data_IF_668983719308
#
_entry.id   IF_668983719308
#
_cell.length_a   1.000
_cell.length_b   1.000
_cell.length_c   1.000
_cell.angle_alpha   90.00
_cell.angle_beta   90.00
_cell.angle_gamma   90.00
#
_symmetry.space_group_name_H-M   'P 1'
#
loop_
_entity.id
_entity.type
_entity.pdbx_description
1 polymer ?
#
# COMPACT_ATOMS: atom_id res chain seq x y z
N UNK A 1 -13.90 3.18 40.00
CA UNK A 1 -13.87 3.98 38.06
C UNK A 1 -14.10 5.18 38.25
N UNK A 2 -12.93 6.05 37.63
CA UNK A 2 -12.45 7.19 37.69
C UNK A 2 -13.73 7.93 37.21
N UNK A 3 -14.65 8.67 37.21
CA UNK A 3 -15.47 9.61 36.60
C UNK A 3 -14.47 10.21 35.31
N UNK A 4 -14.88 10.15 33.87
CA UNK A 4 -14.14 10.45 33.03
C UNK A 4 -15.46 11.71 32.97
N UNK A 5 -15.57 12.94 33.59
CA UNK A 5 -16.03 13.95 33.05
C UNK A 5 -14.98 14.91 32.30
N UNK A 6 -15.64 14.14 31.10
CA UNK A 6 -14.93 15.73 29.93
C UNK A 6 -15.55 17.18 31.01
N UNK A 7 -13.93 17.70 31.21
CA UNK A 7 -14.08 18.92 31.24
C UNK A 7 -14.54 19.66 29.71
N UNK A 8 -15.09 21.06 30.33
CA UNK A 8 -15.46 22.13 28.70
C UNK A 8 -14.18 21.80 28.19
N UNK A 9 -12.67 21.86 28.26
CA UNK A 9 -11.78 22.34 27.77
C UNK A 9 -11.43 20.58 26.17
N UNK A 10 -12.29 19.94 25.97
CA UNK A 10 -11.99 18.99 25.29
C UNK A 10 -10.66 17.64 25.74
N UNK A 11 -10.40 16.61 24.96
CA UNK A 11 -9.22 15.70 25.28
C UNK A 11 -8.62 16.25 23.97
N UNK A 12 -7.57 15.41 24.07
CA UNK A 12 -5.88 15.46 22.78
C UNK A 12 -6.26 14.18 22.70
N UNK A 13 -6.66 13.67 21.31
CA UNK A 13 -6.76 12.32 20.77
C UNK A 13 -6.11 12.39 19.55
N UNK A 14 -5.55 10.99 18.87
CA UNK A 14 -5.25 10.54 17.97
C UNK A 14 -6.95 10.46 16.52
N UNK A 15 -7.38 11.56 16.08
CA UNK A 15 -8.58 11.48 15.36
C UNK A 15 -7.62 10.50 13.60
N UNK A 16 -8.79 9.34 12.90
CA UNK A 16 -8.57 8.76 12.07
C UNK A 16 -9.79 8.98 11.26
N UNK A 17 -9.71 9.39 10.08
CA UNK A 17 -10.96 10.23 9.90
C UNK A 17 -10.95 9.47 8.10
N UNK A 18 -12.00 8.89 7.31
CA UNK A 18 -11.96 8.30 6.09
C UNK A 18 -13.19 8.91 5.43
N UNK A 19 -12.42 9.61 4.33
CA UNK A 19 -14.03 10.27 3.55
C UNK A 19 -14.27 9.21 2.11
N UNK A 20 -15.45 9.01 2.29
CA UNK A 20 -16.48 8.06 1.67
C UNK A 20 -16.23 8.58 -0.20
N UNK A 21 -16.77 7.38 -0.53
CA UNK A 21 -16.48 7.96 -2.28
C UNK A 21 -18.23 8.46 -2.29
N UNK A 22 -18.45 9.29 -3.77
CA UNK A 22 -19.87 9.61 -3.72
C UNK A 22 -20.79 8.49 -3.96
N UNK A 23 -22.05 8.32 -4.42
CA UNK A 23 -23.08 8.16 -4.71
C UNK A 23 -23.46 7.02 -3.16
N UNK A 24 -22.89 7.14 -2.20
CA UNK A 24 -23.52 5.81 -0.81
C UNK A 24 -24.36 7.01 -0.41
N UNK A 25 -25.52 6.51 -0.28
CA UNK A 25 -27.35 7.09 0.40
C UNK A 25 -26.92 7.34 1.46
N UNK A 26 -26.84 5.90 2.14
CA UNK A 26 -26.88 5.46 3.58
C UNK A 26 -25.71 4.67 4.15
N UNK A 27 -25.30 4.85 4.97
CA UNK A 27 -24.62 4.31 6.15
C UNK A 27 -24.37 2.92 5.87
N UNK A 28 -25.17 2.06 5.89
CA UNK A 28 -25.32 0.84 5.51
C UNK A 28 -24.83 0.03 4.30
N UNK A 29 -24.90 0.86 3.22
CA UNK A 29 -24.04 1.18 2.04
C UNK A 29 -22.62 0.95 2.38
N UNK A 30 -21.87 1.26 3.34
CA UNK A 30 -20.26 1.04 3.62
C UNK A 30 -19.96 1.21 4.84
N UNK A 31 -20.72 0.50 5.54
CA UNK A 31 -20.69 0.28 7.19
C UNK A 31 -21.10 -1.11 7.51
N UNK A 32 -20.49 -1.95 8.16
CA UNK A 32 -21.04 -3.15 8.66
C UNK A 32 -21.40 -2.95 9.95
N UNK A 33 -22.89 -2.69 10.30
CA UNK A 33 -24.03 -2.16 11.68
C UNK A 33 -24.06 -3.36 12.50
N UNK A 34 -24.12 -4.69 11.68
CA UNK A 34 -24.41 -5.75 12.77
C UNK A 34 -23.47 -5.69 14.05
N UNK A 35 -24.74 -5.66 15.22
CA UNK A 35 -23.99 -5.82 16.39
C UNK A 35 -23.43 -4.55 17.23
N UNK A 36 -23.46 -3.84 16.59
CA UNK A 36 -22.91 -1.91 17.19
C UNK A 36 -25.00 -1.58 17.48
N UNK A 37 -24.18 -0.45 18.93
CA UNK A 37 -24.95 0.14 19.29
C UNK A 37 -25.23 1.51 18.42
N UNK A 38 -25.76 2.62 18.02
CA UNK A 38 -25.99 3.39 17.41
C UNK A 38 -26.71 4.82 18.38
N UNK A 39 -26.42 6.03 18.25
CA UNK A 39 -27.20 6.69 18.48
C UNK A 39 -26.70 8.20 17.40
N UNK A 40 -27.98 9.06 17.69
CA UNK A 40 -28.06 9.87 16.52
C UNK A 40 -27.97 11.23 17.26
N UNK A 41 -27.13 12.12 17.06
CA UNK A 41 -26.25 13.37 17.75
C UNK A 41 -27.02 14.79 16.98
N UNK A 42 -27.81 15.47 17.21
CA UNK A 42 -28.26 16.42 16.79
C UNK A 42 -28.38 17.41 17.72
N UNK A 43 -27.15 18.15 17.85
CA UNK A 43 -26.92 19.53 18.93
C UNK A 43 -26.51 20.55 17.95
N UNK A 44 -26.50 21.85 18.72
CA UNK A 44 -26.10 23.10 17.56
C UNK A 44 -24.27 23.00 16.98
N UNK A 45 -23.70 21.65 18.19
CA UNK A 45 -22.58 21.61 17.84
C UNK A 45 -21.94 20.77 16.76
N UNK A 46 -23.22 19.61 16.94
CA UNK A 46 -22.44 18.87 16.20
C UNK A 46 -24.03 17.86 15.66
N UNK A 47 -23.56 17.23 14.25
CA UNK A 47 -24.75 16.30 13.59
C UNK A 47 -24.06 15.06 12.88
N UNK A 48 -24.59 13.73 13.33
CA UNK A 48 -24.30 13.07 12.72
C UNK A 48 -24.37 11.67 13.48
N UNK A 49 -24.10 10.58 13.74
CA UNK A 49 -24.37 9.28 14.08
C UNK A 49 -23.23 8.48 14.75
N UNK A 50 -23.39 8.26 15.98
CA UNK A 50 -21.74 7.24 16.87
C UNK A 50 -22.57 6.16 17.01
N UNK A 51 -22.01 5.42 16.43
CA UNK A 51 -21.84 3.54 16.58
C UNK A 51 -20.83 3.30 17.67
N UNK A 52 -21.03 2.68 17.99
CA UNK A 52 -20.33 1.92 19.30
C UNK A 52 -20.03 0.64 19.72
N UNK A 53 -19.67 -0.16 20.42
CA UNK A 53 -19.76 -1.74 21.24
C UNK A 53 -18.81 -1.57 22.16
N UNK A 54 -19.06 -1.89 23.25
CA UNK A 54 -18.50 -2.24 24.88
C UNK A 54 -18.10 -3.83 24.38
N UNK A 55 -17.09 -4.28 25.47
CA UNK A 55 -17.11 -5.11 25.86
C UNK A 55 -16.84 -6.51 25.20
N UNK A 56 -16.11 -6.47 23.93
CA UNK A 56 -15.89 -8.25 22.83
C UNK A 56 -14.59 -8.22 23.96
N UNK A 57 -14.39 -9.69 24.43
CA UNK A 57 -13.52 -10.34 25.15
C UNK A 57 -12.84 -11.50 23.67
N UNK A 58 -11.57 -11.30 23.62
CA UNK A 58 -10.67 -12.12 23.02
C UNK A 58 -9.78 -12.82 24.36
N UNK A 59 -10.16 -14.12 24.40
CA UNK A 59 -8.73 -15.10 24.71
C UNK A 59 -7.65 -14.52 24.25
N UNK A 60 -6.53 -14.52 25.16
CA UNK A 60 -5.28 -13.89 24.45
C UNK A 60 -4.55 -15.49 24.18
N UNK A 61 -4.68 -16.02 22.75
CA UNK A 61 -3.82 -17.12 22.21
C UNK A 61 -2.75 -17.96 22.97
N UNK A 62 -1.57 -17.15 23.24
CA UNK A 62 -0.62 -17.56 24.12
C UNK A 62 -1.02 -18.49 25.43
N UNK A 63 -2.32 -18.34 26.17
CA UNK A 63 -2.43 -18.98 27.06
C UNK A 63 -2.96 -19.86 26.98
N UNK A 64 -3.28 -20.78 25.97
CA UNK A 64 -3.37 -21.93 25.61
C UNK A 64 -2.04 -23.00 25.13
N UNK A 65 -1.04 -22.19 25.37
CA UNK A 65 0.09 -22.75 25.69
C UNK A 65 0.68 -23.24 27.17
N UNK A 66 -0.27 -22.89 28.28
CA UNK A 66 -0.33 -23.28 29.57
C UNK A 66 -1.83 -23.67 30.07
N UNK A 67 -2.60 -24.32 29.04
CA UNK A 67 -3.58 -24.84 29.34
C UNK A 67 -3.48 -26.32 30.22
N UNK A 68 -2.79 -27.30 30.01
CA UNK A 68 -2.30 -28.34 31.03
C UNK A 68 -1.22 -27.62 32.07
N UNK A 69 -1.04 -26.25 32.90
CA UNK A 69 -0.28 -25.78 33.79
C UNK A 69 -0.92 -26.22 34.92
N UNK A 70 -1.69 -26.68 36.02
CA UNK A 70 -1.96 -26.89 37.29
C UNK A 70 -1.94 -25.44 37.93
N UNK A 71 -3.66 -24.87 38.16
CA UNK A 71 -3.42 -24.18 38.49
C UNK A 71 -3.90 -22.24 37.74
N UNK A 72 -3.37 -22.81 36.36
CA UNK A 72 -3.43 -21.68 35.14
C UNK A 72 -5.07 -22.26 34.79
N UNK A 73 -6.23 -20.91 34.48
CA UNK A 73 -7.06 -21.12 33.39
C UNK A 73 -6.71 -20.48 32.26
N UNK A 74 -6.21 -20.45 31.58
CA UNK A 74 -6.44 -19.74 29.89
C UNK A 74 -7.95 -18.75 29.66
N UNK A 75 -8.81 -19.36 30.34
CA UNK A 75 -10.08 -18.83 29.88
C UNK A 75 -10.37 -17.56 30.49
N UNK A 76 -9.51 -17.63 31.12
CA UNK A 76 -9.29 -16.04 32.56
C UNK A 76 -8.15 -14.94 31.89
N UNK A 77 -7.84 -15.32 30.75
CA UNK A 77 -6.89 -14.37 30.22
C UNK A 77 -7.43 -14.00 29.28
N UNK A 78 -8.50 -12.37 29.66
CA UNK A 78 -9.36 -12.31 28.15
C UNK A 78 -8.45 -10.56 27.93
N UNK A 79 -8.60 -10.03 26.58
CA UNK A 79 -8.61 -8.90 26.12
C UNK A 79 -9.57 -8.12 26.11
N UNK A 80 -9.64 -6.87 26.70
CA UNK A 80 -10.82 -6.01 26.11
C UNK A 80 -10.82 -5.18 25.81
N UNK A 81 -11.76 -4.65 24.41
CA UNK A 81 -11.32 -4.10 23.62
C UNK A 81 -13.14 -3.09 23.39
N UNK A 82 -12.98 -1.35 22.60
CA UNK A 82 -13.66 -0.78 22.28
C UNK A 82 -13.80 -0.69 21.02
N UNK A 83 -14.99 -0.47 20.22
CA UNK A 83 -15.07 -0.18 18.90
C UNK A 83 -15.88 0.96 19.02
N UNK A 84 -15.27 2.29 18.52
CA UNK A 84 -16.22 3.76 18.44
C UNK A 84 -15.98 4.18 16.72
N UNK A 85 -17.36 4.33 16.37
CA UNK A 85 -16.99 4.92 15.05
C UNK A 85 -18.39 6.48 15.18
N UNK A 86 -17.72 7.43 15.07
CA UNK A 86 -18.60 8.62 14.44
C UNK A 86 -18.53 9.32 13.03
N UNK A 87 -19.69 8.83 12.53
CA UNK A 87 -20.26 9.76 11.23
C UNK A 87 -21.10 10.65 10.67
N UNK A 88 -20.47 11.57 10.43
CA UNK A 88 -21.36 12.49 9.79
C UNK A 88 -21.08 12.43 8.21
N UNK A 89 -22.16 13.68 7.67
CA UNK A 89 -22.40 14.19 6.27
C UNK A 89 -21.89 16.18 6.56
N UNK A 90 -20.73 15.92 5.55
CA UNK A 90 -20.09 17.32 5.06
C UNK A 90 -20.01 17.39 3.76
N UNK A 91 -20.79 18.59 3.37
CA UNK A 91 -20.48 19.26 2.11
C UNK A 91 -20.84 18.10 0.65
N UNK A 92 -21.70 16.81 1.09
CA UNK A 92 -22.66 15.63 0.71
C UNK A 92 -21.78 14.19 0.82
N UNK A 93 -20.66 14.71 1.27
CA UNK A 93 -19.97 13.35 1.20
C UNK A 93 -19.94 12.62 3.04
N UNK A 94 -19.58 11.68 3.34
CA UNK A 94 -19.63 11.11 4.30
C UNK A 94 -18.33 10.73 5.16
N UNK A 95 -18.21 11.14 6.06
CA UNK A 95 -17.03 11.01 6.84
C UNK A 95 -16.43 10.37 7.88
N UNK A 96 -15.99 9.15 8.36
CA UNK A 96 -15.73 8.37 9.55
C UNK A 96 -14.78 8.46 10.13
N UNK A 97 -15.18 9.15 11.36
CA UNK A 97 -14.31 8.74 12.85
C UNK A 97 -14.04 7.82 13.50
N UNK A 98 -12.72 7.16 13.22
CA UNK A 98 -12.66 5.82 13.57
C UNK A 98 -11.57 6.20 15.10
N UNK A 99 -12.53 5.10 16.33
CA UNK A 99 -11.96 4.91 17.28
C UNK A 99 -11.54 3.67 17.92
N UNK A 100 -10.13 3.58 17.83
CA UNK A 100 -9.43 1.66 18.36
C UNK A 100 -10.26 1.22 17.37
N UNK A 101 -10.52 -0.45 17.51
CA UNK A 101 -10.77 -1.42 16.25
C UNK A 101 -11.62 -1.60 15.48
N UNK A 102 -12.06 -0.05 15.02
CA UNK A 102 -13.38 0.02 14.06
C UNK A 102 -12.95 0.13 12.40
N UNK A 103 -11.64 0.86 12.26
CA UNK A 103 -11.56 0.03 10.53
C UNK A 103 -12.60 -0.56 9.94
N UNK A 104 -11.74 -1.62 10.54
CA UNK A 104 -12.22 -3.25 9.77
C UNK A 104 -13.98 -2.93 9.45
N UNK A 105 -14.50 -1.90 10.15
CA UNK A 105 -16.35 -2.23 9.95
C UNK A 105 -16.54 -1.20 8.44
N UNK A 106 -15.46 -0.34 8.03
CA UNK A 106 -15.52 0.68 6.74
C UNK A 106 -15.53 -0.83 5.70
N UNK A 107 -16.21 -0.67 4.52
CA UNK A 107 -16.15 -1.61 3.63
C UNK A 107 -15.13 -0.47 2.89
N UNK A 108 -13.76 -1.18 2.76
CA UNK A 108 -12.43 -0.39 1.84
C UNK A 108 -12.61 -0.10 0.34
N UNK A 109 -14.00 -0.93 -0.41
CA UNK A 109 -14.37 -0.06 -1.65
C UNK A 109 -14.55 0.99 -1.44
N UNK A 110 -15.78 1.14 -0.75
CA UNK A 110 -16.51 2.34 -0.87
C UNK A 110 -15.76 3.69 -0.03
N UNK A 111 -14.04 3.60 0.71
CA UNK A 111 -12.97 4.61 0.75
C UNK A 111 -12.77 5.23 -0.17
N UNK A 112 -12.46 6.63 -0.30
CA UNK A 112 -12.08 7.32 -1.24
C UNK A 112 -10.12 7.32 -0.96
N UNK A 113 -9.56 6.75 -2.18
CA UNK A 113 -8.43 6.37 -2.08
C UNK A 113 -7.57 7.59 -2.03
N UNK A 114 -6.26 7.79 -1.47
CA UNK A 114 -5.35 8.79 -1.33
C UNK A 114 -6.04 10.05 -0.78
N UNK A 115 -7.09 10.00 -0.13
CA UNK A 115 -7.84 10.67 0.64
C UNK A 115 -6.80 11.87 1.69
N UNK A 116 -6.18 11.18 2.28
CA UNK A 116 -5.30 11.20 3.25
C UNK A 116 -4.10 11.99 3.07
N UNK A 117 -3.66 11.34 1.52
CA UNK A 117 -2.31 11.56 1.38
C UNK A 117 -2.87 13.28 0.50
N UNK A 118 -3.59 13.43 -0.39
CA UNK A 118 -3.37 14.53 -1.17
C UNK A 118 -4.03 15.79 0.32
N UNK A 119 -4.57 15.54 0.76
CA UNK A 119 -4.94 15.99 2.50
C UNK A 119 -3.23 16.54 3.18
N UNK A 120 -2.53 15.36 3.01
CA UNK A 120 -1.70 15.76 4.09
C UNK A 120 -0.57 16.49 3.26
N UNK A 121 -0.45 16.80 1.68
CA UNK A 121 -0.02 17.49 0.83
C UNK A 121 -0.04 18.85 0.69
N UNK A 122 -1.13 18.84 1.17
CA UNK A 122 -1.99 20.50 1.12
C UNK A 122 -1.81 21.09 2.36
N UNK A 123 -2.10 20.38 3.44
CA UNK A 123 -2.07 20.77 4.51
C UNK A 123 -0.78 20.78 5.24
N UNK A 124 0.68 19.93 5.26
CA UNK A 124 1.71 19.26 5.79
C UNK A 124 2.38 20.68 5.33
N UNK A 125 3.80 21.26 6.24
CA UNK A 125 4.91 21.59 6.03
C UNK A 125 5.60 21.03 4.77
N UNK A 126 6.09 21.78 3.84
CA UNK A 126 6.92 21.23 3.01
C UNK A 126 8.59 20.96 3.61
N UNK A 127 8.85 21.84 4.27
CA UNK A 127 9.98 21.23 5.10
C UNK A 127 10.16 20.70 6.55
N UNK A 128 8.82 20.05 6.37
CA UNK A 128 9.26 19.17 7.78
C UNK A 128 8.01 18.08 7.66
N UNK A 129 8.77 17.52 6.64
CA UNK A 129 8.54 15.83 6.72
C UNK A 129 8.91 14.91 7.70
N UNK A 130 8.10 13.84 8.26
CA UNK A 130 8.83 13.05 9.60
C UNK A 130 8.91 11.79 8.92
N UNK A 131 8.06 11.38 7.82
CA UNK A 131 8.06 9.67 6.96
C UNK A 131 7.31 9.75 5.83
N UNK A 132 7.42 8.84 5.36
CA UNK A 132 7.00 8.47 3.93
C UNK A 132 6.93 7.12 4.03
N UNK A 133 5.84 6.76 2.68
CA UNK A 133 5.44 5.34 2.36
C UNK A 133 5.69 5.72 0.91
N UNK A 134 6.39 4.73 0.26
CA UNK A 134 6.53 4.88 -1.28
C UNK A 134 6.55 3.20 -1.53
N UNK A 135 6.15 2.78 -2.92
CA UNK A 135 6.71 1.69 -3.50
C UNK A 135 6.93 2.40 -4.96
N UNK A 136 7.89 1.35 -5.55
CA UNK A 136 8.50 0.73 -6.89
C UNK A 136 7.93 0.52 -7.50
N UNK A 137 7.30 0.60 -8.89
CA UNK A 137 6.51 0.26 -9.77
C UNK A 137 7.26 -0.79 -10.99
N UNK A 138 8.69 -0.85 -10.68
CA UNK A 138 9.21 -1.82 -11.48
C UNK A 138 9.20 -3.59 -10.98
N UNK A 139 9.73 -4.53 -11.75
CA UNK A 139 9.31 -5.86 -11.97
C UNK A 139 9.20 -6.18 -10.72
N UNK A 140 10.25 -5.63 -10.17
CA UNK A 140 10.45 -6.01 -8.15
C UNK A 140 9.86 -4.90 -7.34
N UNK A 141 8.35 -5.08 -7.17
CA UNK A 141 7.76 -4.16 -6.36
C UNK A 141 8.19 -4.22 -5.20
N UNK A 142 9.43 -3.16 -4.61
CA UNK A 142 9.74 -2.47 -3.40
C UNK A 142 9.27 -1.64 -2.93
N UNK A 143 8.49 -2.12 -1.23
CA UNK A 143 7.70 -0.94 -0.75
C UNK A 143 8.63 -0.89 0.55
N UNK A 144 8.84 0.76 0.58
CA UNK A 144 9.89 1.44 1.80
C UNK A 144 9.35 2.03 2.69
N UNK A 145 9.60 1.97 3.70
CA UNK A 145 9.17 3.39 4.69
C UNK A 145 10.27 4.14 5.10
N UNK A 146 10.74 5.70 4.73
CA UNK A 146 11.26 6.42 5.19
C UNK A 146 10.86 7.42 6.28
N UNK A 147 11.61 6.97 7.74
CA UNK A 147 11.56 7.85 8.87
C UNK A 147 12.82 8.80 8.75
N UNK A 148 12.78 10.20 9.24
CA UNK A 148 13.60 11.36 9.25
C UNK A 148 13.99 11.21 10.95
N UNK A 149 15.24 10.89 11.31
CA UNK A 149 15.28 11.57 13.09
C UNK A 149 14.77 13.04 13.02
N UNK A 150 15.09 14.32 12.05
CA UNK A 150 14.37 15.69 12.23
C UNK A 150 13.45 15.75 11.18
N UNK A 151 12.74 16.60 11.48
CA UNK A 151 12.27 16.95 10.50
C UNK A 151 12.86 17.68 9.14
N UNK A 152 12.48 16.92 8.07
CA UNK A 152 13.25 17.82 6.60
C UNK A 152 12.06 17.81 5.40
N UNK A 153 12.94 18.39 4.71
CA UNK A 153 11.84 18.12 2.86
C UNK A 153 12.14 17.34 2.42
N UNK A 154 11.13 17.21 1.38
CA UNK A 154 11.13 15.97 0.76
C UNK A 154 12.44 15.56 -0.16
N UNK A 155 13.18 16.07 -0.31
CA UNK A 155 14.55 16.02 -1.07
C UNK A 155 15.74 15.37 0.13
N UNK A 156 15.31 14.94 1.58
CA UNK A 156 15.75 14.11 2.21
C UNK A 156 15.66 12.93 2.37
N UNK A 157 14.21 12.54 1.72
CA UNK A 157 13.83 11.54 1.46
C UNK A 157 14.42 10.78 0.07
N UNK A 158 14.97 9.38 0.11
CA UNK A 158 15.23 8.55 -1.11
C UNK A 158 14.33 8.47 -1.54
N UNK A 159 13.91 9.23 -3.00
CA UNK A 159 12.15 9.21 -3.52
C UNK A 159 12.87 9.40 -5.41
N UNK A 160 12.50 8.72 -5.58
CA UNK A 160 12.69 8.31 -7.33
C UNK A 160 11.66 9.10 -8.10
N UNK A 161 11.42 10.28 -8.81
CA UNK A 161 10.27 11.05 -9.04
C UNK A 161 9.94 9.77 -10.37
N UNK A 162 10.87 8.83 -11.25
CA UNK A 162 10.51 8.38 -11.87
C UNK A 162 9.82 7.03 -12.12
N UNK A 163 9.94 6.37 -11.13
CA UNK A 163 9.46 4.87 -10.99
C UNK A 163 9.02 4.60 -9.12
N UNK A 164 8.99 5.47 -8.25
CA UNK A 164 8.38 5.52 -6.96
C UNK A 164 7.15 6.13 -7.26
N UNK A 165 6.27 5.40 -6.21
CA UNK A 165 4.67 5.87 -6.26
C UNK A 165 4.59 6.32 -4.34
N UNK A 166 4.25 7.97 -4.06
CA UNK A 166 3.97 8.08 -2.91
C UNK A 166 2.55 7.71 -2.48
N UNK A 167 2.76 6.62 -1.46
CA UNK A 167 1.80 5.84 -0.59
C UNK A 167 1.01 6.13 0.40
N UNK A 168 2.17 7.34 1.02
CA UNK A 168 1.71 7.74 1.89
C UNK A 168 2.90 9.01 2.85
N UNK A 169 2.45 9.97 3.57
CA UNK A 169 3.24 11.21 3.76
C UNK A 169 3.19 11.58 5.26
N UNK A 170 3.66 11.55 6.37
CA UNK A 170 3.43 12.28 7.62
C UNK A 170 4.82 13.63 7.49
N UNK A 171 3.84 14.34 8.27
CA UNK A 171 4.54 15.94 8.05
C UNK A 171 4.12 16.91 9.27
N UNK A 172 4.92 17.75 9.63
CA UNK A 172 3.96 18.98 10.64
C UNK A 172 3.02 19.70 9.88
N UNK A 173 2.04 20.15 10.60
CA UNK A 173 1.38 21.18 10.53
C UNK A 173 1.92 22.41 10.10
N UNK A 174 1.30 23.61 9.81
CA UNK A 174 1.80 24.86 9.77
C UNK A 174 1.65 25.39 11.38
N UNK A 175 3.14 25.79 12.00
CA UNK A 175 3.20 26.78 13.34
C UNK A 175 2.13 27.67 13.57
N UNK A 176 1.49 27.41 14.31
CA UNK A 176 0.59 28.94 14.68
C UNK A 176 1.14 29.22 16.36
N UNK A 177 0.80 30.83 16.32
CA UNK A 177 1.48 31.00 17.54
C UNK A 177 0.65 30.78 18.66
N UNK A 178 0.91 30.61 19.90
CA UNK A 178 0.54 30.07 21.23
C UNK A 178 -0.19 28.42 20.43
N UNK A 179 -0.39 27.59 19.74
CA UNK A 179 -0.60 26.32 19.30
C UNK A 179 0.36 25.14 19.05
N UNK A 180 0.23 24.24 20.14
CA UNK A 180 1.16 22.98 19.39
C UNK A 180 0.96 22.58 18.19
N UNK A 181 1.99 22.69 17.46
CA UNK A 181 2.21 21.83 16.03
C UNK A 181 1.32 20.48 15.87
N UNK A 182 0.24 20.42 15.25
CA UNK A 182 -0.30 19.60 14.74
C UNK A 182 0.51 18.19 13.70
N UNK A 183 0.69 17.06 13.94
CA UNK A 183 1.32 16.17 12.81
C UNK A 183 0.17 15.62 12.39
N UNK A 184 -0.08 15.45 10.98
CA UNK A 184 -0.35 15.23 9.63
C UNK A 184 0.11 13.68 9.14
N UNK A 185 -0.29 12.99 9.15
CA UNK A 185 -0.29 11.50 8.25
C UNK A 185 -1.45 10.69 7.47
N UNK A 186 -1.39 10.99 6.48
CA UNK A 186 -2.44 10.92 5.34
C UNK A 186 -1.85 9.41 4.33
N UNK A 187 -2.29 8.55 4.01
CA UNK A 187 -2.67 7.49 3.14
C UNK A 187 -3.92 7.39 2.73
N UNK A 188 -5.04 6.42 2.82
CA UNK A 188 -6.41 6.21 2.29
C UNK A 188 -7.07 7.31 3.61
N UNK A 189 -6.64 7.31 4.57
CA UNK A 189 -6.96 7.82 5.63
C UNK A 189 -6.41 9.25 6.23
N UNK A 190 -6.71 10.26 7.08
CA UNK A 190 -6.21 10.93 7.20
C UNK A 190 -6.06 11.08 8.75
N UNK A 191 -4.67 11.38 9.72
CA UNK A 191 -4.92 11.05 11.04
C UNK A 191 -3.66 12.71 11.27
N UNK A 192 -4.39 12.71 12.27
CA UNK A 192 -3.98 13.83 13.15
C UNK A 192 -3.86 13.58 14.93
N UNK A 193 -3.48 14.28 15.64
CA UNK A 193 -3.34 14.55 16.96
C UNK A 193 -3.77 15.73 17.55
N UNK A 194 -4.44 15.81 18.12
CA UNK A 194 -5.54 17.37 18.09
C UNK A 194 -6.19 17.37 19.60
N UNK A 195 -6.40 18.33 19.73
CA UNK A 195 -7.98 18.77 21.13
C UNK A 195 -9.22 18.57 20.31
N UNK A 196 -10.00 17.45 21.01
CA UNK A 196 -11.12 17.26 20.68
C UNK A 196 -12.11 17.64 21.51
N UNK A 197 -13.39 18.26 20.99
CA UNK A 197 -14.51 18.51 21.19
C UNK A 197 -15.65 17.71 20.80
N UNK A 198 -17.15 18.19 20.76
CA UNK A 198 -17.96 17.48 19.50
C UNK A 198 -18.23 18.62 18.52
N UNK A 199 -17.64 20.21 18.72
CA UNK A 199 -17.61 20.81 17.39
C UNK A 199 -16.70 20.20 16.37
N UNK A 200 -15.73 20.13 16.96
CA UNK A 200 -14.50 19.61 16.38
C UNK A 200 -14.27 18.70 14.95
N UNK A 201 -15.73 17.92 15.04
CA UNK A 201 -15.27 16.93 14.06
C UNK A 201 -16.04 17.47 12.73
N UNK A 202 -16.91 18.48 12.52
CA UNK A 202 -17.72 19.37 11.43
C UNK A 202 -16.47 20.18 11.02
N UNK A 203 -15.86 21.11 11.68
CA UNK A 203 -14.56 22.00 11.77
C UNK A 203 -13.70 21.29 10.69
N UNK A 204 -13.53 20.12 11.64
CA UNK A 204 -12.18 19.02 10.99
C UNK A 204 -12.56 18.41 9.68
N UNK A 205 -14.15 18.08 9.50
CA UNK A 205 -14.46 17.64 8.18
C UNK A 205 -14.58 18.68 7.03
N UNK A 206 -14.80 19.63 7.31
CA UNK A 206 -15.00 20.91 6.21
C UNK A 206 -13.24 20.90 5.77
N UNK A 207 -12.15 21.47 6.94
CA UNK A 207 -11.31 21.82 6.63
C UNK A 207 -10.63 20.47 5.83
N UNK A 208 -10.74 19.54 5.93
CA UNK A 208 -10.56 18.13 5.29
C UNK A 208 -10.36 18.02 4.19
N UNK A 209 -12.03 18.18 3.68
CA UNK A 209 -12.76 18.34 2.15
C UNK A 209 -12.36 19.41 1.34
N UNK A 210 -11.73 20.48 1.65
CA UNK A 210 -11.20 21.76 1.11
C UNK A 210 -10.04 21.57 1.15
N UNK A 211 -8.99 20.85 1.66
CA UNK A 211 -7.75 20.56 1.55
C UNK A 211 -7.58 19.21 0.32
N UNK A 212 -8.50 18.65 0.03
CA UNK A 212 -8.75 17.25 -0.32
C UNK A 212 -9.06 18.34 -2.13
N UNK A 213 -9.65 19.23 -2.11
CA UNK A 213 -10.14 19.51 -3.15
C UNK A 213 -8.94 20.62 -4.02
N UNK A 214 -8.18 21.11 -3.05
CA UNK A 214 -6.98 21.61 -3.62
C UNK A 214 -5.91 21.07 -4.04
N UNK A 215 -6.06 21.86 -5.73
CA UNK A 215 -4.58 20.69 -6.73
C UNK A 215 -3.36 21.47 -6.11
N UNK A 216 -3.36 22.73 -5.70
CA UNK A 216 -1.82 23.68 -5.19
C UNK A 216 -0.75 22.71 -5.01
N UNK A 217 -0.80 21.46 -4.45
CA UNK A 217 -0.10 20.58 -4.06
C UNK A 217 0.98 20.06 -5.23
N UNK A 218 0.26 20.57 -6.45
CA UNK A 218 0.85 19.81 -7.62
C UNK A 218 1.73 20.93 -8.06
N UNK A 219 1.91 21.89 -7.74
CA UNK A 219 2.88 23.22 -7.75
C UNK A 219 3.95 22.58 -7.01
N UNK A 220 4.27 22.22 -5.87
CA UNK A 220 5.04 21.49 -5.06
C UNK A 220 5.82 20.40 -5.29
N UNK A 221 4.61 19.43 -5.90
CA UNK A 221 5.02 17.91 -6.14
C UNK A 221 4.67 17.92 -7.53
N UNK A 222 5.15 17.99 -8.33
CA UNK A 222 4.57 18.12 -9.85
C UNK A 222 5.00 16.60 -10.54
N UNK A 223 6.04 15.84 -9.91
CA UNK A 223 6.11 14.70 -10.25
C UNK A 223 5.01 13.78 -9.84
N UNK A 224 3.64 13.94 -9.47
CA UNK A 224 2.97 13.24 -8.26
C UNK A 224 1.97 12.61 -9.35
N UNK A 225 1.71 13.66 -10.48
CA UNK A 225 0.35 13.42 -11.85
C UNK A 225 1.99 12.61 -13.09
N UNK A 226 2.99 12.13 -12.89
CA UNK A 226 3.80 11.11 -13.85
C UNK A 226 2.57 9.95 -14.13
N UNK A 227 2.48 9.82 -12.90
CA UNK A 227 1.80 8.39 -12.60
C UNK A 227 0.36 8.48 -11.78
N UNK A 228 -0.75 8.88 -12.40
CA UNK A 228 -1.82 9.21 -12.05
C UNK A 228 -2.45 8.15 -11.45
N UNK A 229 -3.81 8.49 -10.73
CA UNK A 229 -4.79 7.87 -10.49
C UNK A 229 -5.93 7.79 -11.20
N UNK A 230 -6.21 6.49 -11.91
CA UNK A 230 -7.34 6.14 -12.78
C UNK A 230 -8.98 6.07 -12.05
N UNK A 231 -9.70 7.32 -12.59
CA UNK A 231 -10.84 7.27 -11.56
C UNK A 231 -12.29 7.26 -12.56
N UNK A 232 -12.29 7.19 -13.86
CA UNK A 232 -12.94 6.64 -14.66
C UNK A 232 -13.30 5.70 -14.50
N UNK A 233 -14.93 5.21 -14.32
CA UNK A 233 -15.73 4.06 -13.53
C UNK A 233 -15.39 2.98 -14.99
N UNK A 234 -15.71 3.69 -15.94
CA UNK A 234 -15.74 2.62 -17.09
C UNK A 234 -14.33 2.15 -17.65
N UNK A 235 -13.27 2.86 -17.53
CA UNK A 235 -12.27 2.92 -18.00
C UNK A 235 -11.35 1.71 -16.63
N UNK A 236 -11.71 1.76 -15.56
CA UNK A 236 -11.65 1.13 -14.95
C UNK A 236 -12.63 -0.82 -15.09
N UNK A 237 -13.51 -0.44 -15.18
CA UNK A 237 -14.40 -1.48 -15.76
C UNK A 237 -13.85 -2.04 -17.31
N UNK A 238 -13.34 -1.24 -17.65
CA UNK A 238 -12.88 -2.26 -19.14
C UNK A 238 -11.49 -3.18 -19.25
N UNK A 239 -10.27 -2.00 -18.04
CA UNK A 239 -9.00 -2.40 -17.59
C UNK A 239 -9.26 -3.81 -16.67
N UNK A 240 -10.03 -4.09 -15.84
CA UNK A 240 -10.33 -5.02 -14.79
C UNK A 240 -10.99 -6.25 -16.06
N UNK A 241 -11.39 -5.85 -16.94
CA UNK A 241 -12.19 -6.68 -18.24
C UNK A 241 -10.76 -7.55 -18.97
N UNK A 242 -9.87 -6.65 -19.37
CA UNK A 242 -8.72 -7.13 -19.48
C UNK A 242 -7.59 -7.78 -19.07
N UNK A 243 -7.47 -6.98 -17.98
CA UNK A 243 -7.28 -8.14 -16.57
C UNK A 243 -7.57 -9.72 -16.60
N UNK A 244 -8.85 -9.77 -16.59
CA UNK A 244 -9.38 -11.28 -16.10
C UNK A 244 -9.36 -11.85 -17.63
N UNK A 245 -9.47 -11.47 -18.75
CA UNK A 245 -8.83 -11.84 -20.27
C UNK A 245 -7.60 -12.58 -20.36
N UNK A 246 -6.79 -11.69 -19.87
CA UNK A 246 -5.47 -12.21 -19.56
C UNK A 246 -4.77 -13.50 -18.73
N UNK A 247 -5.45 -13.61 -18.00
CA UNK A 247 -5.53 -14.22 -16.66
C UNK A 247 -5.88 -15.68 -16.92
N UNK A 248 -7.46 -15.31 -17.61
CA UNK A 248 -8.19 -16.85 -18.04
C UNK A 248 -7.43 -17.60 -19.23
N UNK A 249 -6.59 -16.68 -20.13
CA UNK A 249 -5.86 -16.95 -21.59
C UNK A 249 -4.41 -17.63 -20.78
N UNK A 250 -4.25 -17.68 -19.35
CA UNK A 250 -2.93 -17.84 -18.96
C UNK A 250 -1.38 -16.82 -19.50
N UNK A 251 -2.22 -15.73 -20.37
CA UNK A 251 -1.11 -14.66 -20.51
C UNK A 251 -0.83 -13.96 -18.62
N UNK A 252 0.16 -14.33 -18.06
CA UNK A 252 0.39 -14.14 -16.60
C UNK A 252 2.00 -13.25 -16.75
N UNK A 253 2.46 -13.19 -17.95
CA UNK A 253 3.41 -12.50 -17.85
C UNK A 253 4.11 -11.32 -17.05
N UNK A 254 2.82 -10.24 -17.44
CA UNK A 254 2.30 -8.98 -16.61
C UNK A 254 1.93 -9.07 -15.13
N UNK A 255 1.40 -10.28 -14.96
CA UNK A 255 -0.07 -10.43 -13.81
C UNK A 255 0.78 -10.91 -12.87
N UNK A 256 1.37 -10.47 -11.72
CA UNK A 256 1.56 -11.58 -10.21
C UNK A 256 0.63 -10.50 -9.31
N UNK A 257 0.76 -11.23 -8.10
CA UNK A 257 0.44 -11.21 -6.45
C UNK A 257 1.46 -10.47 -5.77
N UNK A 258 1.40 -9.70 -4.91
CA UNK A 258 2.14 -8.80 -3.88
C UNK A 258 1.02 -8.42 -2.77
N UNK A 259 2.23 -8.19 -1.60
CA UNK A 259 1.07 -8.11 0.10
C UNK A 259 1.20 -6.30 -0.65
N UNK A 260 0.04 -5.61 -0.84
CA UNK A 260 -0.34 -4.46 -0.60
C UNK A 260 0.17 -3.63 0.58
N UNK A 261 0.79 -4.28 1.46
CA UNK A 261 1.21 -3.03 2.72
C UNK A 261 2.00 -3.62 3.25
N UNK A 262 3.00 -2.90 4.13
CA UNK A 262 4.17 -3.31 4.48
C UNK A 262 3.89 -4.05 5.86
N UNK A 263 4.25 -5.30 5.95
CA UNK A 263 3.92 -6.04 7.05
C UNK A 263 5.23 -6.33 8.30
N UNK A 264 4.56 -6.73 9.24
CA UNK A 264 5.58 -6.82 10.29
C UNK A 264 5.46 -8.69 9.76
N UNK A 265 6.89 -9.21 9.55
CA UNK A 265 7.00 -10.67 9.12
C UNK A 265 7.34 -10.83 10.37
N UNK A 266 7.94 -10.63 11.60
CA UNK A 266 7.84 -11.41 12.74
C UNK A 266 6.68 -11.79 13.14
N UNK A 267 5.56 -11.58 12.90
CA UNK A 267 4.50 -11.67 13.15
C UNK A 267 3.28 -12.73 12.33
N UNK A 268 4.59 -12.60 11.11
CA UNK A 268 3.56 -13.69 10.04
C UNK A 268 3.93 -14.68 10.40
N UNK A 269 2.71 -15.90 9.91
CA UNK A 269 3.26 -17.39 9.92
C UNK A 269 3.16 -17.89 8.87
N UNK A 270 1.94 -17.56 7.40
CA UNK A 270 1.89 -18.39 6.42
C UNK A 270 0.34 -16.96 5.74
N UNK A 271 0.45 -17.88 4.37
CA UNK A 271 -0.91 -17.04 3.82
C UNK A 271 -1.83 -17.88 3.48
N UNK A 272 -2.67 -17.80 3.35
CA UNK A 272 -3.77 -19.16 3.30
C UNK A 272 -4.79 -18.08 1.70
N UNK A 273 -5.79 -18.71 0.94
CA UNK A 273 -7.00 -17.83 -0.24
C UNK A 273 -8.08 -18.29 -0.15
N UNK A 274 -7.99 -19.19 1.38
CA UNK A 274 -9.76 -19.82 1.63
C UNK A 274 -9.35 -20.32 3.61
N UNK A 275 -10.37 -19.80 3.98
CA UNK A 275 -10.47 -20.32 5.41
C UNK A 275 -11.76 -20.52 5.19
N UNK A 276 -11.35 -22.45 5.00
CA UNK A 276 -12.87 -22.90 5.97
C UNK A 276 -13.72 -22.90 6.26
N UNK A 277 -14.85 -22.42 6.83
CA UNK A 277 -16.19 -22.51 7.58
C UNK A 277 -16.45 -24.13 8.14
N UNK A 278 -16.25 -24.53 9.54
CA UNK A 278 -16.33 -25.34 9.36
C UNK A 278 -15.51 -26.35 11.10
N UNK A 279 -15.99 -26.86 12.26
CA UNK A 279 -15.76 -26.86 13.33
C UNK A 279 -14.18 -28.03 13.26
N UNK A 280 -13.82 -28.60 14.34
CA UNK A 280 -12.31 -29.44 14.42
C UNK A 280 -12.61 -31.03 13.86
N UNK A 281 -13.89 -31.03 12.72
CA UNK A 281 -13.55 -32.10 11.82
C UNK A 281 -13.53 -31.96 10.28
N UNK A 282 -13.25 -30.68 9.90
CA UNK A 282 -12.58 -30.21 8.08
C UNK A 282 -10.79 -30.09 8.93
N UNK A 283 -10.36 -30.17 7.36
CA UNK A 283 -8.54 -30.34 6.84
C UNK A 283 -8.66 -28.44 7.16
N UNK A 284 -7.80 -28.22 7.66
CA UNK A 284 -7.66 -26.97 8.07
C UNK A 284 -6.96 -25.87 6.83
N UNK A 285 -7.19 -24.82 6.68
CA UNK A 285 -6.75 -23.97 5.43
C UNK A 285 -5.38 -24.53 4.91
N UNK A 286 -5.01 -24.23 3.05
CA UNK A 286 -3.95 -24.40 3.20
C UNK A 286 -3.32 -23.71 3.18
N UNK A 287 -1.61 -23.87 3.43
CA UNK A 287 -0.89 -22.09 4.20
C UNK A 287 -0.23 -22.40 3.09
N UNK A 288 0.48 -20.82 2.65
CA UNK A 288 1.16 -20.92 1.75
C UNK A 288 2.93 -19.79 2.15
N UNK A 289 3.92 -19.77 2.27
CA UNK A 289 4.92 -19.28 2.69
C UNK A 289 4.67 -17.57 2.15
N UNK A 290 4.62 -17.45 0.94
CA UNK A 290 4.31 -16.63 0.57
C UNK A 290 2.82 -16.33 -0.56
N UNK A 291 2.56 -15.31 -1.08
CA UNK A 291 1.50 -15.16 -2.16
C UNK A 291 1.63 -15.07 -3.47
N UNK A 292 1.19 -16.22 -4.52
CA UNK A 292 1.17 -16.11 -5.68
C UNK A 292 -0.25 -16.53 -6.26
N UNK A 293 0.32 -16.04 -7.35
CA UNK A 293 -0.77 -15.88 -8.77
C UNK A 293 -1.56 -17.11 -8.96
N UNK A 294 -0.27 -18.29 -9.15
CA UNK A 294 -0.55 -19.64 -10.20
C UNK A 294 -1.18 -20.29 -8.57
N UNK A 295 -0.90 -20.43 -7.36
CA UNK A 295 -1.39 -20.80 -5.68
C UNK A 295 -2.68 -20.39 -6.05
N UNK A 296 -3.35 -19.39 -6.01
CA UNK A 296 -4.57 -18.49 -5.78
C UNK A 296 -5.42 -19.43 -7.04
N UNK A 297 -4.68 -19.99 -8.46
CA UNK A 297 -5.79 -20.31 -9.45
C UNK A 297 -5.87 -21.87 -8.99
N UNK A 298 -4.69 -22.20 -8.46
CA UNK A 298 -5.02 -23.72 -8.35
C UNK A 298 -5.88 -23.73 -7.13
N UNK A 299 -6.24 -23.06 -5.99
CA UNK A 299 -6.49 -23.62 -4.90
C UNK A 299 -8.23 -23.00 -5.37
N UNK A 300 -8.26 -21.94 -5.47
CA UNK A 300 -10.07 -21.24 -5.65
C UNK A 300 -10.71 -22.38 -6.67
N UNK A 301 -10.55 -23.18 -7.05
CA UNK A 301 -11.39 -24.61 -8.18
C UNK A 301 -12.10 -23.66 -9.05
N UNK A 302 -11.59 -22.52 -9.54
CA UNK A 302 -12.91 -21.88 -10.54
C UNK A 302 -12.47 -22.38 -12.32
N UNK A 303 -11.65 -23.36 -12.29
CA UNK A 303 -11.15 -24.03 -13.88
C UNK A 303 -11.23 -23.29 -14.50
N UNK A 304 -10.11 -22.42 -14.72
CA UNK A 304 -10.24 -20.96 -15.77
C UNK A 304 -11.53 -20.07 -16.22
N UNK A 305 -12.38 -19.81 -15.20
CA UNK A 305 -13.42 -19.38 -15.51
C UNK A 305 -12.97 -17.77 -14.01
N UNK A 306 -11.91 -17.34 -13.89
CA UNK A 306 -12.17 -16.04 -13.24
C UNK A 306 -12.43 -14.87 -13.60
N UNK A 307 -13.35 -14.03 -13.02
CA UNK A 307 -14.07 -12.68 -12.92
C UNK A 307 -13.84 -11.98 -12.51
N UNK A 308 -14.24 -10.65 -12.19
CA UNK A 308 -13.77 -9.68 -11.83
C UNK A 308 -14.71 -9.54 -10.53
N UNK A 309 -15.99 -9.95 -10.46
CA UNK A 309 -16.23 -9.89 -9.32
C UNK A 309 -15.69 -11.29 -8.03
N UNK A 310 -15.07 -12.23 -8.88
CA UNK A 310 -14.25 -13.16 -7.71
C UNK A 310 -13.00 -12.15 -7.18
N UNK A 311 -12.12 -11.96 -8.08
CA UNK A 311 -11.11 -10.27 -7.63
C UNK A 311 -11.47 -9.42 -6.81
N UNK A 312 -12.90 -9.14 -7.06
CA UNK A 312 -13.33 -7.75 -5.52
C UNK A 312 -13.91 -8.56 -4.53
N UNK A 313 -14.17 -9.84 -4.23
CA UNK A 313 -14.88 -10.49 -3.35
C UNK A 313 -14.05 -11.31 -2.61
N UNK A 314 -13.33 -12.34 -3.12
CA UNK A 314 -12.17 -13.04 -2.43
C UNK A 314 -11.03 -12.45 -1.67
N UNK A 315 -10.56 -13.26 -0.94
CA UNK A 315 -9.44 -12.50 -0.13
C UNK A 315 -8.23 -13.89 -0.20
N UNK A 316 -7.46 -12.72 0.38
CA UNK A 316 -5.98 -13.40 0.92
C UNK A 316 -6.13 -13.48 2.27
N UNK A 317 -5.75 -14.36 3.12
CA UNK A 317 -5.46 -14.10 4.19
C UNK A 317 -4.31 -14.33 4.92
N UNK A 318 -3.96 -13.65 5.94
CA UNK A 318 -2.40 -13.36 6.34
C UNK A 318 -2.55 -14.02 7.98
N UNK A 319 -1.89 -15.36 8.10
CA UNK A 319 -2.09 -15.63 9.55
C UNK A 319 -1.07 -15.18 9.87
N UNK A 320 -1.58 -15.64 11.81
CA UNK A 320 -0.26 -14.89 12.38
C UNK A 320 0.44 -15.75 13.29
N UNK A 321 1.54 -15.82 13.45
CA UNK A 321 2.03 -16.67 14.47
C UNK A 321 2.03 -17.21 15.94
N UNK A 322 0.99 -15.74 16.83
CA UNK A 322 0.50 -15.97 17.81
C UNK A 322 -1.38 -15.84 17.99
N UNK A 323 -1.55 -16.61 16.93
CA UNK A 323 -2.92 -17.31 16.60
C UNK A 323 -4.12 -16.15 17.00
N UNK A 324 -4.03 -14.98 16.80
CA UNK A 324 -4.97 -14.30 16.67
C UNK A 324 -5.96 -14.36 15.44
N UNK A 325 -6.84 -14.00 15.57
CA UNK A 325 -7.97 -13.72 14.34
C UNK A 325 -7.11 -13.70 12.79
N UNK A 326 -6.71 -14.00 11.78
CA UNK A 326 -6.20 -13.64 10.12
C UNK A 326 -6.74 -12.58 9.97
N UNK A 327 -5.81 -11.51 9.83
CA UNK A 327 -5.93 -10.42 8.40
C UNK A 327 -6.06 -10.17 6.85
N UNK A 328 -7.29 -10.01 6.33
CA UNK A 328 -7.47 -10.04 5.32
C UNK A 328 -7.51 -8.64 3.95
N UNK A 329 -6.86 -8.99 2.82
CA UNK A 329 -6.81 -8.53 1.69
C UNK A 329 -7.92 -9.24 1.08
N UNK A 330 -8.68 -7.87 0.20
CA UNK A 330 -9.18 -8.56 -1.18
C UNK A 330 -8.28 -8.63 -2.52
N UNK A 331 -8.43 -9.73 -2.94
CA UNK A 331 -7.67 -10.48 -4.00
C UNK A 331 -7.14 -9.32 -5.14
N UNK A 332 -8.02 -8.53 -5.49
CA UNK A 332 -7.98 -7.05 -6.39
C UNK A 332 -6.77 -6.22 -5.70
N UNK A 333 -6.59 -5.93 -4.69
CA UNK A 333 -5.54 -5.42 -3.90
C UNK A 333 -4.19 -6.35 -3.76
N UNK A 334 -4.34 -7.14 -3.63
CA UNK A 334 -2.94 -8.30 -3.73
C UNK A 334 -2.55 -8.60 -5.16
N UNK A 335 -3.63 -8.34 -6.24
CA UNK A 335 -3.00 -7.94 -8.08
C UNK A 335 -1.68 -7.13 -8.39
N UNK A 336 -1.33 -7.17 -8.82
CA UNK A 336 -0.82 -5.73 -9.98
C UNK A 336 -0.55 -6.79 -11.21
N UNK A 337 -0.35 -5.58 -12.25
CA UNK A 337 -0.64 -6.21 -13.56
C UNK A 337 -0.09 -5.12 -14.37
N UNK A 338 0.39 -4.78 -15.52
CA UNK A 338 0.59 -3.68 -16.48
C UNK A 338 -0.39 -3.87 -17.83
N UNK A 339 -0.88 -3.11 -18.48
CA UNK A 339 -2.19 -3.09 -19.43
C UNK A 339 -1.99 -2.04 -20.45
N UNK A 340 -1.72 -2.62 -21.88
CA UNK A 340 -2.28 -1.44 -22.56
C UNK A 340 -3.35 -1.09 -23.38
N UNK A 341 -3.69 -0.22 -23.20
CA UNK A 341 -5.34 0.06 -23.46
C UNK A 341 -5.22 1.43 -24.35
N UNK A 342 -5.87 1.32 -25.52
CA UNK A 342 -5.83 2.60 -26.11
C UNK A 342 -4.83 3.15 -26.45
N UNK A 343 -3.74 3.09 -26.63
CA UNK A 343 -2.19 4.01 -26.37
C UNK A 343 -1.85 4.14 -25.66
N UNK A 344 -2.49 3.93 -24.34
CA UNK A 344 -2.17 4.14 -22.92
C UNK A 344 -1.24 3.20 -22.09
N UNK A 345 -0.50 3.41 -21.39
CA UNK A 345 -0.17 2.22 -20.25
C UNK A 345 -0.37 2.53 -18.96
N UNK A 346 -1.10 1.07 -18.30
CA UNK A 346 -1.90 1.04 -17.15
C UNK A 346 -1.23 0.01 -15.98
N UNK A 347 -0.72 0.33 -15.04
CA UNK A 347 -0.44 -0.08 -13.66
C UNK A 347 -1.72 -0.40 -12.69
N UNK A 348 -1.97 -1.48 -12.50
CA UNK A 348 -2.72 -2.19 -11.00
C UNK A 348 -1.64 -2.21 -9.91
N UNK A 349 -1.80 -1.55 -9.07
CA UNK A 349 -1.72 -1.72 -7.71
C UNK A 349 -2.46 -1.44 -6.59
N UNK A 350 -2.53 -2.31 -5.63
CA UNK A 350 -2.88 -2.18 -3.94
C UNK A 350 -4.62 -1.73 -4.51
N UNK A 351 -5.07 -2.39 -5.61
CA UNK A 351 -6.32 -2.55 -6.30
C UNK A 351 -6.70 -1.25 -7.20
N UNK A 352 -5.82 -0.46 -6.90
CA UNK A 352 -6.22 1.13 -7.97
C UNK A 352 -5.25 0.87 -9.25
N UNK A 353 -5.94 1.56 -10.26
CA UNK A 353 -5.25 1.61 -11.70
C UNK A 353 -4.46 2.77 -11.85
N UNK A 354 -3.57 2.82 -12.54
CA UNK A 354 -3.24 3.97 -12.52
C UNK A 354 -2.36 4.35 -13.80
N UNK A 355 -2.66 5.55 -14.73
CA UNK A 355 -2.02 6.12 -15.58
C UNK A 355 -0.75 6.76 -16.10
N UNK A 356 0.43 5.88 -16.53
CA UNK A 356 1.45 6.31 -16.96
C UNK A 356 1.12 7.90 -18.31
N UNK A 357 1.96 9.07 -17.84
CA UNK A 357 1.55 9.98 -18.78
C UNK A 357 2.58 9.64 -20.12
N UNK A 358 1.35 10.03 -21.16
CA UNK A 358 1.69 10.06 -22.74
C UNK A 358 3.12 10.77 -22.99
N UNK A 359 3.31 12.34 -22.10
CA UNK A 359 4.31 12.97 -21.82
C UNK A 359 5.90 12.39 -21.54
N UNK A 360 5.48 11.85 -20.12
CA UNK A 360 6.42 11.36 -19.73
C UNK A 360 6.82 9.96 -20.49
N UNK A 361 6.12 9.13 -20.70
CA UNK A 361 6.79 8.13 -21.52
C UNK A 361 7.92 8.70 -23.23
N UNK A 362 6.75 9.15 -23.88
CA UNK A 362 7.76 10.12 -25.00
C UNK A 362 9.08 10.78 -24.23
N UNK A 363 8.97 11.41 -23.21
CA UNK A 363 10.19 12.03 -22.44
C UNK A 363 11.24 10.49 -22.18
N UNK A 364 11.43 10.02 -21.70
CA UNK A 364 11.56 8.46 -21.78
C UNK A 364 12.06 7.79 -23.27
N UNK A 365 11.42 7.63 -24.04
CA UNK A 365 11.46 7.18 -25.06
C UNK A 365 12.68 8.37 -25.75
N UNK A 366 12.16 9.34 -25.63
CA UNK A 366 12.94 10.42 -26.51
C UNK A 366 14.81 10.49 -25.60
N UNK A 367 14.71 10.17 -24.54
CA UNK A 367 15.98 10.36 -23.73
C UNK A 367 16.59 8.62 -24.42
N UNK A 368 16.04 7.55 -24.52
CA UNK A 368 16.99 6.30 -25.21
C UNK A 368 17.13 6.52 -26.29
N UNK A 369 16.42 6.97 -27.28
CA UNK A 369 16.67 7.64 -28.58
C UNK A 369 17.92 8.40 -28.75
N UNK A 370 17.58 9.20 -28.04
CA UNK A 370 19.09 10.18 -27.31
C UNK A 370 20.57 9.49 -27.21
N UNK A 371 20.53 8.07 -26.85
CA UNK A 371 21.28 7.26 -26.23
C UNK A 371 21.84 6.64 -27.94
N UNK A 372 23.53 7.20 -28.30
CA UNK A 372 23.62 6.59 -29.61
C UNK A 372 24.10 5.24 -29.56
N UNK A 373 23.55 4.01 -30.38
CA UNK A 373 23.72 2.85 -30.50
C UNK A 373 25.25 2.17 -30.79
N UNK A 374 26.04 1.26 -29.20
CA UNK A 374 26.96 1.33 -29.49
C UNK A 374 27.00 0.11 -30.84
N UNK A 375 29.01 1.00 -30.96
CA UNK A 375 29.44 0.21 -32.12
C UNK A 375 30.37 -0.73 -31.48
N UNK A 376 30.59 -1.56 -30.65
CA UNK A 376 31.13 -2.48 -29.83
C UNK A 376 30.86 -3.34 -30.90
N UNK A 377 31.19 -4.38 -31.10
CA UNK A 377 31.29 -5.86 -31.56
C UNK A 377 31.20 -6.99 -31.03
N UNK A 378 30.52 -7.14 -30.33
CA UNK A 378 30.62 -8.87 -29.61
C UNK A 378 30.04 -9.79 -29.82
N UNK A 379 30.31 -10.73 -30.35
CA UNK A 379 30.40 -12.44 -30.58
C UNK A 379 28.32 -12.66 -30.14
N UNK A 380 27.47 -13.54 -30.81
CA UNK A 380 26.24 -13.36 -30.75
C UNK A 380 26.39 -14.37 -29.67
N UNK A 381 24.97 -14.49 -28.51
CA UNK A 381 25.06 -15.26 -27.60
C UNK A 381 24.30 -16.44 -27.81
N UNK A 382 25.09 -17.41 -28.17
CA UNK A 382 25.09 -18.57 -28.90
C UNK A 382 25.24 -19.69 -27.54
N UNK A 383 25.65 -19.53 -26.12
CA UNK A 383 25.86 -20.34 -25.09
C UNK A 383 24.72 -20.19 -24.04
N UNK A 384 24.88 -21.43 -23.72
CA UNK A 384 23.41 -21.05 -22.37
C UNK A 384 23.08 -20.50 -21.28
N UNK A 385 24.78 -19.87 -20.80
CA UNK A 385 24.63 -19.15 -19.68
C UNK A 385 25.53 -18.19 -19.76
N UNK A 386 25.11 -16.99 -19.24
CA UNK A 386 25.91 -15.51 -19.19
C UNK A 386 27.39 -16.47 -18.94
N UNK A 387 28.17 -16.71 -18.01
CA UNK A 387 29.48 -16.85 -17.60
C UNK A 387 30.37 -17.89 -18.54
N UNK A 388 29.54 -18.67 -19.38
CA UNK A 388 30.12 -19.29 -20.49
C UNK A 388 30.26 -18.36 -21.82
N UNK A 389 29.40 -17.21 -21.84
CA UNK A 389 29.28 -16.26 -23.32
C UNK A 389 30.19 -15.56 -22.64
N UNK A 390 30.75 -14.86 -21.62
CA UNK A 390 31.45 -13.63 -21.09
C UNK A 390 33.27 -14.64 -21.57
N UNK A 391 33.34 -15.70 -21.30
CA UNK A 391 34.47 -16.87 -21.32
C UNK A 391 34.92 -16.90 -22.60
N UNK A 392 33.97 -16.59 -23.00
CA UNK A 392 34.08 -17.22 -24.84
C UNK A 392 34.47 -15.31 -25.50
N UNK A 393 34.35 -14.35 -24.69
CA UNK A 393 34.10 -13.21 -25.70
C UNK A 393 35.79 -13.20 -25.57
N UNK A 394 36.56 -13.16 -24.89
CA UNK A 394 38.18 -12.43 -25.60
C UNK A 394 39.14 -13.96 -26.41
N UNK A 395 38.27 -14.86 -26.99
CA UNK A 395 38.98 -15.97 -27.11
C UNK A 395 38.11 -15.67 -29.20
N UNK A 396 37.18 -14.97 -29.53
CA UNK A 396 37.25 -14.43 -30.63
C UNK A 396 37.24 -12.77 -30.80
N UNK A 397 37.47 -12.30 -29.77
CA UNK A 397 37.49 -10.65 -29.55
C UNK A 397 38.80 -10.72 -28.49
N UNK A 398 39.77 -10.60 -28.92
CA UNK A 398 40.73 -10.56 -27.95
C UNK A 398 40.84 -8.78 -27.23
N UNK A 399 40.41 -8.25 -28.17
CA UNK A 399 40.10 -6.43 -27.63
C UNK A 399 39.38 -6.32 -26.18
N UNK A 400 38.69 -7.48 -25.74
CA UNK A 400 38.06 -7.31 -24.18
C UNK A 400 38.88 -8.48 -23.30
N UNK A 401 38.47 -7.52 -22.18
CA UNK A 401 39.19 -8.59 -21.12
C UNK A 401 37.48 -8.65 -20.20
N UNK A 402 37.76 -9.97 -19.86
CA UNK A 402 36.57 -10.61 -18.98
C UNK A 402 36.98 -10.36 -17.54
N UNK A 403 35.98 -9.44 -16.63
CA UNK A 403 35.83 -8.75 -15.45
C UNK A 403 34.62 -9.10 -14.25
N UNK A 404 33.87 -9.79 -15.16
CA UNK A 404 32.79 -10.41 -14.05
C UNK A 404 33.40 -11.35 -13.19
N UNK A 405 33.16 -11.18 -11.92
CA UNK A 405 33.31 -11.46 -10.97
C UNK A 405 34.79 -11.10 -9.97
N UNK A 406 35.50 -10.32 -11.15
CA UNK A 406 37.02 -9.77 -10.11
C UNK A 406 36.47 -8.37 -9.73
N UNK A 407 35.52 -8.53 -8.30
CA UNK A 407 35.13 -7.51 -7.60
C UNK A 407 36.55 -6.46 -7.32
N UNK A 408 36.30 -5.12 -7.10
CA UNK A 408 36.68 -4.32 -6.47
C UNK A 408 36.85 -3.65 -5.21
N UNK A 409 37.10 -3.98 -4.08
CA UNK A 409 37.19 -3.41 -3.14
C UNK A 409 36.80 -2.18 -2.49
N UNK A 410 36.03 -1.83 -1.76
CA UNK A 410 35.89 0.10 -1.97
C UNK A 410 35.23 0.23 -0.25
N UNK A 411 36.15 1.00 0.32
CA UNK A 411 35.70 1.15 1.44
C UNK A 411 36.04 0.32 3.10
N UNK A 412 36.83 -0.38 2.82
CA UNK A 412 37.33 -1.84 3.56
C UNK A 412 37.03 -3.47 2.95
N UNK A 413 37.08 -3.49 3.98
CA UNK A 413 36.96 -5.62 4.32
C UNK A 413 35.83 -6.23 3.48
N UNK A 414 34.53 -5.43 3.22
CA UNK A 414 33.46 -6.31 2.93
C UNK A 414 32.63 -5.49 2.00
N UNK A 415 32.65 -4.59 1.34
CA UNK A 415 31.95 -4.24 0.63
C UNK A 415 32.94 -4.16 -0.94
N UNK A 416 32.15 -5.39 -1.81
CA UNK A 416 32.62 -5.29 -2.87
C UNK A 416 32.00 -5.14 -4.11
N UNK A 417 32.52 -4.60 -5.03
CA UNK A 417 31.89 -3.98 -5.91
C UNK A 417 32.05 -4.74 -7.33
N UNK A 418 31.45 -5.07 -8.32
CA UNK A 418 31.27 -5.74 -9.41
C UNK A 418 31.55 -4.26 -10.59
N UNK A 419 32.77 -4.13 -11.35
CA UNK A 419 33.14 -3.08 -11.88
C UNK A 419 32.47 -3.33 -13.32
N UNK A 420 32.50 -4.29 -13.73
CA UNK A 420 32.00 -4.62 -15.14
C UNK A 420 32.30 -6.25 -15.60
N UNK A 421 31.75 -6.46 -16.56
CA UNK A 421 31.69 -7.98 -16.62
C UNK A 421 32.96 -8.30 -18.35
N UNK A 422 32.50 -7.13 -19.08
CA UNK A 422 33.95 -6.77 -20.15
C UNK A 422 34.59 -5.91 -20.08
N UNK A 423 35.94 -5.45 -20.36
CA UNK A 423 36.47 -4.07 -20.05
C UNK A 423 37.69 -4.25 -21.46
N UNK A 424 37.43 -3.21 -22.24
CA UNK A 424 38.31 -2.98 -23.83
C UNK A 424 39.13 -2.19 -23.88
N UNK A 425 40.11 -2.75 -24.68
CA UNK A 425 41.19 -1.74 -24.52
C UNK A 425 40.96 -0.58 -24.51
N UNK A 426 40.17 0.09 -25.53
CA UNK A 426 39.60 1.72 -25.68
C UNK A 426 39.12 1.85 -24.33
N UNK A 427 38.99 1.28 -23.17
CA UNK A 427 38.45 1.60 -21.77
C UNK A 427 37.01 1.75 -22.22
N UNK A 428 36.46 0.46 -22.88
CA UNK A 428 34.56 0.77 -22.54
C UNK A 428 34.35 -0.20 -21.82
N UNK A 429 33.60 0.16 -20.81
CA UNK A 429 33.28 -0.66 -19.42
C UNK A 429 31.60 -1.55 -20.23
N UNK A 430 31.65 -2.89 -20.06
CA UNK A 430 30.45 -3.15 -20.56
C UNK A 430 29.56 -4.03 -19.50
N UNK A 431 28.59 -3.92 -19.74
CA UNK A 431 27.67 -4.76 -18.63
C UNK A 431 26.62 -5.90 -19.87
N UNK A 432 26.62 -7.09 -19.49
CA UNK A 432 26.15 -8.07 -20.30
C UNK A 432 24.63 -8.42 -19.57
N UNK A 433 23.79 -8.43 -19.73
CA UNK A 433 22.54 -9.10 -19.46
C UNK A 433 22.07 -10.05 -20.65
N UNK A 434 21.23 -10.86 -19.89
CA UNK A 434 20.43 -11.01 -20.43
C UNK A 434 18.84 -11.06 -20.11
N UNK A 435 18.47 -10.33 -21.22
CA UNK A 435 17.18 -9.17 -21.61
C UNK A 435 16.38 -10.09 -22.49
N UNK A 436 15.66 -10.83 -22.69
CA UNK A 436 14.90 -11.97 -23.78
C UNK A 436 13.97 -12.69 -23.62
#
# INVERSE_FOLDING_TARGET
>A
MAKLQPGPDGKKLRLTVFLIKDGHKKIEDFLEVTGLQRIQISTAQAEGTLFFRTGFTSVAPWAAIFANVHGFNPSSIVNRHSRGLYILKEHGRWFCFTFGYTRQLIDEAAVERNFGLIVSLNLGDPAAIKAIEKINISQVGLQSREQAGKDVAFDGFEFDTDIDLLKSMTAKGPQKENEEQETYSGRDSFSVYTMVTLGTFSDLAMRLFKAFQNTAYRQRYPWIDKISQERDPKLIEELESKLVEAINAGDTSKIWMAIPEIVDWERVENFAYRIPSGGQTKAGPMLYPDIDLDAWLNETKLGGQVTVTHLRNRKVFQCYKDGRDPSNWRVLRCLNAEIDLAHKKYILNDGDWYNVEASYVNEVDKFYHSIKASTLSLPNYGVRTEPKYLAAVPKTHPQYTVMDCKNVMIGGSKSRVEFCDLYSNSRDIVHVKQYG
#
